data_IF_200439304127
#
_entry.id   IF_200439304127
#
_cell.length_a   1.000
_cell.length_b   1.000
_cell.length_c   1.000
_cell.angle_alpha   90.00
_cell.angle_beta   90.00
_cell.angle_gamma   90.00
#
_symmetry.space_group_name_H-M   'P 1'
#
loop_
_entity.id
_entity.type
_entity.pdbx_description
1 polymer ?
#
# COMPACT_ATOMS: atom_id res chain seq x y z
N UNK A 1 7.22 7.38 21.54
CA UNK A 1 5.55 6.68 21.82
C UNK A 1 5.39 6.52 23.15
N UNK A 2 4.76 6.98 23.79
CA UNK A 2 3.83 6.28 25.40
C UNK A 2 3.98 4.69 25.52
N UNK A 3 4.02 4.27 26.33
CA UNK A 3 3.77 2.91 26.64
C UNK A 3 2.40 2.44 26.36
N UNK A 4 2.34 1.21 25.43
CA UNK A 4 1.08 0.87 25.38
C UNK A 4 0.30 1.69 24.00
N UNK A 5 0.76 2.30 23.50
CA UNK A 5 0.43 3.38 22.53
C UNK A 5 -0.23 2.18 21.18
N UNK A 6 -1.32 2.26 20.43
CA UNK A 6 -1.62 2.05 19.87
C UNK A 6 -1.71 1.88 18.32
N UNK A 7 -1.59 1.44 17.62
CA UNK A 7 -1.14 1.62 15.76
C UNK A 7 -1.94 2.90 15.34
N UNK A 8 -3.86 3.16 15.76
CA UNK A 8 -4.12 4.25 15.72
C UNK A 8 -3.53 5.48 15.99
N UNK A 9 -3.32 5.02 17.50
CA UNK A 9 -2.32 6.53 18.21
C UNK A 9 -1.05 7.15 17.47
N UNK A 10 -0.37 6.11 17.11
CA UNK A 10 0.74 5.80 16.25
C UNK A 10 0.67 6.48 15.11
N UNK A 11 -0.62 6.23 14.50
CA UNK A 11 -0.70 7.00 12.92
C UNK A 11 -1.24 8.31 13.13
N UNK A 12 -2.19 8.72 14.38
CA UNK A 12 -2.73 10.36 14.17
C UNK A 12 -1.62 11.12 14.93
N UNK A 13 -0.50 10.44 15.52
CA UNK A 13 0.83 11.27 16.16
C UNK A 13 1.59 11.51 15.05
N UNK A 14 1.77 10.66 14.43
CA UNK A 14 2.80 11.02 12.98
C UNK A 14 2.50 11.97 11.96
N UNK A 15 0.66 12.44 11.91
CA UNK A 15 0.16 13.27 11.15
C UNK A 15 0.03 12.75 9.54
N UNK A 16 0.28 11.32 9.76
CA UNK A 16 -0.04 10.87 8.17
C UNK A 16 -1.32 10.85 7.45
N UNK A 17 -2.03 10.30 8.67
CA UNK A 17 -3.53 11.07 8.33
C UNK A 17 -3.96 12.30 7.96
N UNK A 18 -3.89 13.10 8.11
CA UNK A 18 -3.76 14.88 8.03
C UNK A 18 -3.00 15.23 7.03
N UNK A 19 -2.06 14.56 6.50
CA UNK A 19 -1.48 15.11 5.23
C UNK A 19 -1.61 14.27 3.95
N UNK A 20 -2.56 13.35 4.05
CA UNK A 20 -3.16 12.46 3.11
C UNK A 20 -4.17 12.05 3.60
N UNK A 21 -5.20 12.69 3.33
CA UNK A 21 -6.60 12.78 3.41
C UNK A 21 -7.30 11.68 2.77
N UNK A 22 -6.75 11.74 1.29
CA UNK A 22 -7.39 10.51 0.77
C UNK A 22 -6.97 8.87 0.86
N UNK A 23 -6.25 8.79 2.28
CA UNK A 23 -5.78 7.18 2.72
C UNK A 23 -6.83 6.72 2.57
N UNK A 24 -8.11 6.99 3.12
CA UNK A 24 -9.31 6.29 2.72
C UNK A 24 -9.03 5.58 4.76
N UNK A 25 -9.85 4.41 4.51
CA UNK A 25 -10.34 3.46 5.70
C UNK A 25 -8.82 2.44 5.72
N UNK A 26 -8.23 2.86 6.95
CA UNK A 26 -7.26 2.38 6.96
C UNK A 26 -7.21 0.55 7.65
N UNK A 27 -8.32 0.19 7.88
CA UNK A 27 -8.43 -0.99 9.67
C UNK A 27 -8.05 -2.35 8.69
N UNK A 28 -8.09 -2.21 7.41
CA UNK A 28 -7.51 -3.57 6.95
C UNK A 28 -5.99 -3.68 5.64
N UNK A 29 -5.70 -1.99 6.17
CA UNK A 29 -4.20 -1.88 5.13
C UNK A 29 -2.96 -1.33 6.33
N UNK A 30 -3.33 -1.75 7.28
CA UNK A 30 -2.21 -1.65 8.43
C UNK A 30 -1.25 -2.44 8.88
N UNK A 31 -0.25 -2.58 8.82
CA UNK A 31 0.73 -3.62 9.24
C UNK A 31 1.67 -3.39 10.31
N UNK A 32 2.41 -4.45 11.09
CA UNK A 32 3.55 -4.17 11.33
C UNK A 32 4.90 -4.88 10.93
N UNK A 33 5.86 -4.91 10.48
CA UNK A 33 6.96 -5.65 9.55
C UNK A 33 6.56 -6.62 8.87
N UNK A 34 5.98 -5.75 7.78
CA UNK A 34 4.82 -6.80 6.73
C UNK A 34 4.03 -7.99 6.91
N UNK A 35 2.91 -7.67 8.50
CA UNK A 35 2.49 -8.47 8.58
C UNK A 35 0.93 -7.61 9.22
N UNK A 36 0.22 -7.50 8.98
CA UNK A 36 -1.07 -7.14 8.79
C UNK A 36 -2.17 -7.27 10.29
N UNK A 37 -2.06 -6.30 10.81
CA UNK A 37 -2.79 -5.76 12.17
C UNK A 37 -3.75 -5.37 12.36
N UNK A 38 -4.89 -5.01 13.57
CA UNK A 38 -5.30 -4.14 13.90
C UNK A 38 -5.37 -2.78 14.16
N UNK A 39 -6.16 -2.11 13.88
CA UNK A 39 -5.89 -0.41 14.82
C UNK A 39 -4.96 -0.30 16.13
N UNK A 40 -6.31 -1.33 16.90
CA UNK A 40 -6.02 -1.32 18.45
C UNK A 40 -4.40 -2.24 18.79
N UNK A 41 -3.96 -2.66 17.92
CA UNK A 41 -2.59 -3.65 18.32
C UNK A 41 -2.12 -2.42 18.74
N UNK A 42 -1.38 -3.12 19.95
CA UNK A 42 -0.13 -2.30 21.14
C UNK A 42 0.91 -2.31 20.63
N UNK A 43 1.26 -1.38 20.33
CA UNK A 43 3.10 -1.68 19.83
C UNK A 43 4.27 -1.63 20.84
N UNK A 44 5.17 -2.13 20.19
CA UNK A 44 6.56 -2.36 20.99
C UNK A 44 7.49 -1.70 20.67
N UNK A 45 7.81 -1.23 21.33
CA UNK A 45 9.55 -0.36 21.11
C UNK A 45 10.20 -0.91 20.00
N UNK A 46 10.61 -0.06 18.56
CA UNK A 46 11.18 -0.65 17.01
C UNK A 46 10.50 -0.88 16.61
N UNK A 47 9.17 -1.08 16.93
CA UNK A 47 7.51 -1.59 15.43
C UNK A 47 7.61 -0.66 14.53
N UNK A 48 7.62 -0.82 13.41
CA UNK A 48 7.51 -0.31 11.98
C UNK A 48 5.89 -0.38 11.66
N UNK A 49 5.52 0.41 11.79
CA UNK A 49 3.88 0.32 11.45
C UNK A 49 4.07 1.20 9.55
N UNK A 50 3.12 0.46 9.13
CA UNK A 50 3.75 0.21 7.59
C UNK A 50 2.06 0.61 7.09
N UNK A 51 1.50 1.33 6.26
CA UNK A 51 0.06 1.40 5.30
C UNK A 51 0.57 1.05 4.06
N UNK A 52 -0.41 -0.23 3.71
CA UNK A 52 -0.72 -0.91 2.01
C UNK A 52 -1.48 0.02 1.42
N UNK A 53 -0.99 -0.03 -0.08
CA UNK A 53 -1.95 0.70 -0.82
C UNK A 53 -2.53 -0.38 -1.58
N UNK A 54 -3.66 -0.30 -2.01
CA UNK A 54 -4.46 -1.09 -2.60
C UNK A 54 -4.19 -1.21 -4.27
N UNK A 55 -3.92 -2.47 -5.07
CA UNK A 55 -3.23 -2.76 -6.24
C UNK A 55 -4.53 -1.57 -7.46
N UNK A 56 -3.89 -0.55 -7.97
CA UNK A 56 -4.62 -0.33 -9.03
C UNK A 56 -5.10 -1.24 -10.11
N UNK A 57 -4.20 -1.91 -10.95
CA UNK A 57 -4.44 -3.04 -11.68
C UNK A 57 -3.89 -4.35 -11.01
N UNK A 58 -4.65 -5.44 -11.66
CA UNK A 58 -4.07 -6.76 -11.62
C UNK A 58 -3.02 -6.78 -11.97
N UNK A 59 -1.91 -7.36 -11.47
CA UNK A 59 -0.67 -7.54 -11.92
C UNK A 59 -0.38 -8.37 -12.86
N UNK A 60 -1.22 -9.66 -13.91
CA UNK A 60 -1.57 -10.32 -14.40
C UNK A 60 -1.71 -9.65 -16.19
N UNK A 61 -2.55 -8.45 -16.03
CA UNK A 61 -3.50 -7.46 -16.92
C UNK A 61 -2.31 -6.44 -16.47
N UNK A 62 -1.95 -5.74 -16.19
CA UNK A 62 -0.74 -4.78 -16.02
C UNK A 62 0.63 -5.60 -16.79
N UNK A 63 0.90 -6.66 -16.79
CA UNK A 63 1.74 -7.59 -17.64
C UNK A 63 1.52 -7.93 -18.69
N UNK A 64 -0.06 -8.01 -18.94
CA UNK A 64 -0.40 -8.18 -20.20
C UNK A 64 -0.31 -6.83 -21.04
N UNK A 65 -0.41 -5.69 -20.67
CA UNK A 65 -0.22 -4.04 -21.30
C UNK A 65 0.84 -3.59 -21.57
N UNK A 66 2.04 -4.25 -20.72
CA UNK A 66 3.36 -4.38 -21.13
C UNK A 66 3.47 -5.27 -22.45
N UNK A 67 3.31 -6.13 -22.56
CA UNK A 67 3.82 -6.92 -23.69
C UNK A 67 3.17 -6.31 -24.76
N UNK A 68 1.92 -6.18 -24.97
CA UNK A 68 1.05 -5.42 -26.18
C UNK A 68 1.74 -4.22 -26.90
N UNK A 69 2.60 -3.14 -25.77
CA UNK A 69 3.21 -1.90 -26.04
C UNK A 69 4.69 -2.08 -26.30
N UNK A 70 5.57 -3.30 -25.94
CA UNK A 70 6.57 -3.96 -26.28
C UNK A 70 6.76 -4.30 -27.61
N UNK A 71 6.07 -5.23 -28.28
CA UNK A 71 5.60 -5.53 -29.73
C UNK A 71 5.67 -4.39 -30.82
N UNK A 72 6.75 -4.02 -31.51
CA UNK A 72 7.14 -3.00 -32.42
C UNK A 72 5.50 -3.62 -33.19
N UNK A 73 5.25 -2.40 -33.70
CA UNK A 73 3.95 -2.47 -34.71
C UNK A 73 4.15 -3.14 -35.89
N UNK A 74 3.67 -4.31 -36.09
CA UNK A 74 4.26 -5.60 -37.05
C UNK A 74 3.72 -4.72 -38.80
N UNK A 75 5.42 -4.31 -39.08
CA UNK A 75 5.69 -4.68 -40.60
C UNK A 75 4.56 -4.69 -41.53
N UNK A 76 3.74 -3.88 -41.57
CA UNK A 76 2.30 -4.80 -42.95
C UNK A 76 3.41 -5.26 -44.11
N UNK A 77 3.60 -7.00 -44.08
CA UNK A 77 3.87 -7.04 -45.47
C UNK A 77 2.97 -7.03 -46.41
N UNK A 78 2.99 -5.54 -47.25
CA UNK A 78 2.66 -5.46 -48.48
C UNK A 78 3.36 -6.45 -49.66
N UNK A 79 1.70 -7.04 -50.24
CA UNK A 79 1.51 -8.05 -51.26
C UNK A 79 2.63 -7.89 -51.98
#
# INVERSE_FOLDING_TARGET
MPEHSTVAEALNASGVCADWPDLGALDERVGIHGRRCALDTVLATGDRVEIYRPLLIDPKDARRKRASERRPAGKSRSA
#
